data_IF_848380046232
#
_entry.id   IF_848380046232
#
_cell.length_a   1.000
_cell.length_b   1.000
_cell.length_c   1.000
_cell.angle_alpha   90.00
_cell.angle_beta   90.00
_cell.angle_gamma   90.00
#
_symmetry.space_group_name_H-M   'P 1'
#
loop_
_entity.id
_entity.type
_entity.pdbx_description
1 polymer ?
#
# COMPACT_ATOMS: atom_id res chain seq x y z
N UNK A 1 -22.73 -6.33 52.88
CA UNK A 1 -21.58 -5.10 51.77
C UNK A 1 -21.48 -6.31 50.40
N UNK A 2 -22.51 -7.66 49.72
CA UNK A 2 -22.54 -8.44 49.40
C UNK A 2 -23.32 -8.37 48.01
N UNK A 3 -24.56 -7.31 48.29
CA UNK A 3 -25.60 -6.79 47.17
C UNK A 3 -24.75 -5.79 45.95
N UNK A 4 -24.30 -5.01 46.53
CA UNK A 4 -23.79 -3.90 45.09
C UNK A 4 -22.41 -5.05 44.09
N UNK A 5 -21.92 -5.77 44.69
CA UNK A 5 -21.08 -6.22 43.42
C UNK A 5 -21.79 -7.56 42.31
N UNK A 6 -22.52 -7.68 42.85
CA UNK A 6 -24.00 -8.52 41.70
C UNK A 6 -24.30 -7.14 41.12
N UNK A 7 -25.31 -6.37 41.01
CA UNK A 7 -25.50 -4.86 40.51
C UNK A 7 -24.83 -4.55 39.34
N UNK A 8 -23.36 -4.73 40.12
CA UNK A 8 -22.60 -4.06 39.47
C UNK A 8 -21.78 -4.62 37.94
N UNK A 9 -21.56 -6.06 38.74
CA UNK A 9 -21.68 -7.47 37.16
C UNK A 9 -22.78 -7.23 36.71
N UNK A 10 -24.12 -7.32 37.15
CA UNK A 10 -25.17 -7.25 36.28
C UNK A 10 -25.36 -6.36 35.10
N UNK A 11 -24.54 -4.81 35.43
CA UNK A 11 -24.63 -3.73 34.48
C UNK A 11 -23.57 -3.61 33.67
N UNK A 12 -22.33 -4.54 34.28
CA UNK A 12 -21.32 -4.47 33.35
C UNK A 12 -21.49 -5.16 32.34
N UNK A 13 -22.17 -6.62 32.52
CA UNK A 13 -22.81 -7.50 31.62
C UNK A 13 -23.97 -7.25 30.63
N UNK A 14 -24.51 -6.03 30.93
CA UNK A 14 -25.67 -5.59 30.22
C UNK A 14 -25.39 -5.38 29.49
N UNK A 15 -24.29 -3.82 29.63
CA UNK A 15 -23.59 -3.27 28.76
C UNK A 15 -22.97 -3.51 27.84
N UNK A 16 -21.95 -4.64 28.06
CA UNK A 16 -21.53 -5.38 26.76
C UNK A 16 -21.54 -6.14 26.42
N UNK A 17 -22.44 -6.59 26.55
CA UNK A 17 -23.42 -8.23 25.14
C UNK A 17 -24.71 -7.56 24.48
N UNK A 18 -25.05 -6.11 24.63
CA UNK A 18 -26.51 -5.54 23.62
C UNK A 18 -25.73 -4.52 22.56
N UNK A 19 -25.48 -4.71 21.84
CA UNK A 19 -24.65 -4.02 20.51
C UNK A 19 -23.66 -4.42 19.57
N UNK A 20 -23.21 -5.48 19.83
CA UNK A 20 -21.84 -5.98 19.15
C UNK A 20 -22.63 -7.12 18.49
N UNK A 21 -22.88 -6.60 16.98
CA UNK A 21 -23.54 -8.13 15.75
C UNK A 21 -21.95 -8.52 15.44
N UNK A 22 -22.37 -9.79 14.50
CA UNK A 22 -21.50 -10.41 14.22
C UNK A 22 -20.02 -9.34 13.99
N UNK A 23 -20.00 -8.16 13.46
CA UNK A 23 -18.80 -7.34 13.18
C UNK A 23 -18.83 -6.17 13.81
N UNK A 24 -18.32 -5.14 14.62
CA UNK A 24 -18.46 -4.03 15.25
C UNK A 24 -18.03 -2.65 14.01
N UNK A 25 -18.99 -2.25 13.39
CA UNK A 25 -18.94 -1.44 12.59
C UNK A 25 -18.54 0.14 13.25
N UNK A 26 -19.29 0.26 14.32
CA UNK A 26 -18.71 1.54 14.85
C UNK A 26 -16.99 1.28 15.62
N UNK A 27 -16.96 0.64 15.83
CA UNK A 27 -14.96 -0.14 15.75
C UNK A 27 -14.22 0.42 14.74
N UNK A 28 -14.49 -0.54 13.52
CA UNK A 28 -14.41 -0.71 12.08
C UNK A 28 -14.25 0.90 11.48
N UNK A 29 -15.27 1.52 11.69
CA UNK A 29 -15.32 2.64 10.99
C UNK A 29 -14.32 4.11 11.96
N UNK A 30 -14.59 4.11 13.37
CA UNK A 30 -13.68 4.77 13.96
C UNK A 30 -12.27 4.14 13.58
N UNK A 31 -12.01 2.96 13.71
CA UNK A 31 -10.18 2.77 13.62
C UNK A 31 -9.75 3.31 12.32
N UNK A 32 -10.42 2.93 11.30
CA UNK A 32 -10.38 3.37 9.78
C UNK A 32 -10.20 4.93 9.66
N UNK A 33 -11.43 5.73 10.17
CA UNK A 33 -11.13 7.09 10.28
C UNK A 33 -10.21 7.66 10.57
N UNK A 34 -9.18 6.76 12.24
CA UNK A 34 -8.14 7.32 12.80
C UNK A 34 -7.18 7.28 11.93
N UNK A 35 -7.14 6.34 10.97
CA UNK A 35 -5.97 6.11 9.66
C UNK A 35 -5.59 7.16 8.90
N UNK A 36 -7.17 7.14 8.15
CA UNK A 36 -7.26 8.32 7.39
C UNK A 36 -6.88 9.59 8.23
N UNK A 37 -7.11 9.81 8.89
CA UNK A 37 -7.14 11.51 9.37
C UNK A 37 -5.52 11.70 9.66
N UNK A 38 -4.96 10.46 10.21
CA UNK A 38 -3.44 10.69 10.86
C UNK A 38 -2.51 11.15 9.33
N UNK A 39 -2.61 10.72 8.51
CA UNK A 39 -2.15 11.33 7.63
C UNK A 39 -2.54 12.52 6.78
N UNK A 40 -3.85 12.45 6.73
CA UNK A 40 -4.68 13.65 6.16
C UNK A 40 -3.87 14.82 7.07
N UNK A 41 -3.98 14.93 8.21
CA UNK A 41 -3.73 15.86 9.41
C UNK A 41 -2.34 16.37 8.77
N UNK A 42 -1.64 15.73 8.14
CA UNK A 42 -0.12 16.04 7.90
C UNK A 42 0.22 16.16 6.31
N UNK A 43 -0.97 16.10 5.68
CA UNK A 43 -0.73 16.14 3.86
C UNK A 43 0.55 16.77 3.43
N UNK A 44 0.91 17.48 3.75
CA UNK A 44 2.10 18.34 2.53
C UNK A 44 3.12 17.15 3.12
N UNK A 45 2.98 16.57 3.81
CA UNK A 45 4.28 15.64 4.02
C UNK A 45 4.00 14.35 3.04
N UNK A 46 2.96 13.83 3.42
CA UNK A 46 2.03 12.25 3.56
C UNK A 46 1.76 12.43 1.86
N UNK A 47 1.16 13.25 1.20
CA UNK A 47 0.42 13.45 0.02
C UNK A 47 1.47 14.30 -0.95
N UNK A 48 1.64 15.70 -0.58
CA UNK A 48 2.07 16.22 -1.58
C UNK A 48 3.67 16.14 -1.85
N UNK A 49 4.35 15.81 -1.02
CA UNK A 49 5.97 15.37 -0.62
C UNK A 49 5.86 14.39 -1.79
N UNK A 50 5.81 12.98 -1.76
CA UNK A 50 5.76 11.84 -2.75
C UNK A 50 4.97 12.30 -4.19
N UNK A 51 4.35 12.92 -4.09
CA UNK A 51 4.27 13.61 -5.36
C UNK A 51 4.96 14.77 -6.36
N UNK A 52 5.34 15.30 -5.52
CA UNK A 52 6.81 16.10 -5.79
C UNK A 52 7.57 15.50 -6.60
N UNK A 53 8.18 14.45 -5.37
CA UNK A 53 9.01 13.74 -6.23
C UNK A 53 9.19 12.92 -7.07
N UNK A 54 7.60 12.03 -7.14
CA UNK A 54 7.30 11.85 -8.74
C UNK A 54 7.51 12.79 -9.74
N UNK A 55 6.84 13.93 -9.60
CA UNK A 55 7.11 14.70 -10.62
C UNK A 55 8.47 15.43 -10.88
N UNK A 56 9.42 15.47 -9.59
CA UNK A 56 11.07 16.13 -9.95
C UNK A 56 11.95 14.44 -10.67
N UNK A 57 11.44 13.51 -10.44
CA UNK A 57 12.12 12.07 -11.09
C UNK A 57 11.61 12.59 -12.88
N UNK A 58 10.61 12.35 -12.75
CA UNK A 58 10.02 12.64 -14.43
C UNK A 58 10.88 13.83 -14.96
N UNK A 59 10.84 15.06 -13.85
CA UNK A 59 11.36 15.95 -15.09
C UNK A 59 12.85 15.68 -15.06
N UNK A 60 13.74 15.52 -14.19
CA UNK A 60 15.38 14.72 -14.22
C UNK A 60 15.87 13.88 -15.40
N UNK A 61 14.26 12.93 -15.59
CA UNK A 61 14.51 11.78 -16.25
C UNK A 61 14.23 12.49 -18.14
N UNK A 62 13.48 13.55 -18.23
CA UNK A 62 13.03 14.19 -18.92
C UNK A 62 14.42 14.87 -19.84
N UNK A 63 15.03 15.89 -18.90
CA UNK A 63 16.70 16.76 -19.52
C UNK A 63 17.16 15.15 -19.26
N UNK A 64 17.58 14.84 -18.76
CA UNK A 64 18.10 13.48 -18.81
C UNK A 64 18.66 12.56 -20.66
N UNK A 65 17.37 12.15 -20.55
CA UNK A 65 17.12 11.18 -22.04
C UNK A 65 16.43 11.99 -22.91
N UNK A 66 16.08 13.32 -22.45
CA UNK A 66 14.74 13.98 -23.91
C UNK A 66 15.40 14.11 -24.97
N UNK A 67 16.78 14.67 -24.92
CA UNK A 67 17.28 14.97 -26.15
C UNK A 67 17.77 13.74 -27.02
N UNK A 68 17.90 12.43 -26.54
CA UNK A 68 17.67 11.47 -27.42
C UNK A 68 16.13 10.80 -27.48
N UNK A 69 15.35 10.99 -28.55
CA UNK A 69 14.44 10.27 -28.87
C UNK A 69 13.67 9.08 -28.97
N UNK A 70 14.30 8.53 -27.56
CA UNK A 70 14.43 6.84 -27.53
C UNK A 70 13.10 6.85 -27.51
N UNK A 71 12.38 5.73 -27.75
CA UNK A 71 11.33 5.26 -27.98
C UNK A 71 11.37 3.95 -27.00
N UNK A 72 10.36 3.55 -26.64
CA UNK A 72 10.46 1.95 -25.46
C UNK A 72 9.14 1.57 -26.64
N UNK A 73 9.46 0.74 -27.71
CA UNK A 73 9.03 0.25 -28.93
C UNK A 73 8.59 1.53 -29.78
N UNK A 74 7.30 1.90 -29.88
CA UNK A 74 6.68 2.79 -30.39
C UNK A 74 6.19 3.91 -29.42
N UNK A 75 6.46 3.98 -28.11
CA UNK A 75 5.80 4.82 -27.06
C UNK A 75 7.04 5.72 -26.61
N UNK A 76 6.61 7.02 -26.93
CA UNK A 76 8.07 7.91 -25.68
C UNK A 76 7.75 7.81 -24.66
N UNK A 77 9.41 7.97 -24.44
CA UNK A 77 9.81 6.95 -23.47
C UNK A 77 9.30 7.89 -21.66
N UNK A 78 9.05 8.78 -21.64
CA UNK A 78 8.30 10.02 -21.01
C UNK A 78 6.45 9.30 -20.58
N UNK A 79 5.93 8.83 -21.64
CA UNK A 79 4.71 8.32 -21.38
C UNK A 79 5.06 6.90 -20.69
N UNK A 80 6.00 6.30 -21.04
CA UNK A 80 6.39 4.66 -20.47
C UNK A 80 6.61 5.40 -19.16
N UNK A 81 7.19 5.92 -18.48
CA UNK A 81 8.05 6.21 -17.24
C UNK A 81 7.09 6.61 -15.94
N UNK A 82 6.09 7.82 -16.66
CA UNK A 82 5.06 8.37 -15.90
C UNK A 82 4.44 7.38 -14.78
N UNK A 83 4.08 6.45 -15.46
CA UNK A 83 2.71 5.23 -14.91
C UNK A 83 3.61 5.00 -13.63
N UNK A 84 5.06 4.11 -14.41
CA UNK A 84 6.00 3.31 -13.40
C UNK A 84 6.10 4.31 -12.17
N UNK A 85 6.77 5.64 -12.33
CA UNK A 85 6.23 6.48 -11.30
C UNK A 85 5.55 6.61 -10.21
N UNK A 86 4.08 7.10 -10.83
CA UNK A 86 3.12 7.04 -10.22
C UNK A 86 2.84 5.88 -9.16
N UNK A 87 2.57 4.62 -9.48
CA UNK A 87 2.34 3.42 -9.30
C UNK A 87 3.44 2.98 -8.07
N UNK A 88 4.73 3.54 -8.30
CA UNK A 88 5.76 3.12 -7.62
C UNK A 88 5.59 3.95 -6.17
N UNK A 89 5.44 5.46 -6.59
CA UNK A 89 4.65 6.10 -5.05
C UNK A 89 3.70 5.63 -4.61
N UNK A 90 2.45 5.23 -5.17
CA UNK A 90 1.51 4.58 -4.56
C UNK A 90 1.62 3.89 -3.55
N UNK A 91 2.41 2.63 -4.32
CA UNK A 91 2.95 0.91 -3.46
C UNK A 91 3.55 1.48 -2.06
N UNK A 92 4.82 2.47 -2.18
CA UNK A 92 5.72 2.69 -1.01
C UNK A 92 4.72 3.87 0.32
N UNK A 93 3.86 4.78 -0.51
CA UNK A 93 2.89 5.26 0.30
C UNK A 93 2.28 4.60 1.28
N UNK A 94 1.21 2.90 0.19
CA UNK A 94 0.55 2.32 0.80
C UNK A 94 1.07 1.59 2.20
N UNK A 95 2.51 0.81 1.31
CA UNK A 95 3.56 0.05 2.48
C UNK A 95 3.92 1.14 3.93
N UNK A 96 3.93 2.34 3.64
CA UNK A 96 4.35 3.41 4.80
C UNK A 96 3.63 3.96 5.40
N UNK A 97 2.40 3.75 5.14
CA UNK A 97 1.06 3.72 5.75
C UNK A 97 0.41 2.88 7.12
N UNK A 98 0.41 2.00 7.01
CA UNK A 98 0.30 0.87 7.74
C UNK A 98 1.51 0.65 8.76
N UNK A 99 2.54 0.46 8.38
CA UNK A 99 4.04 -0.20 9.01
C UNK A 99 4.27 1.08 9.71
N UNK A 100 3.78 2.29 9.71
CA UNK A 100 4.64 3.46 9.91
C UNK A 100 3.81 3.97 11.65
N UNK A 101 2.34 3.59 11.21
CA UNK A 101 0.82 3.69 11.98
C UNK A 101 1.34 2.61 13.48
N UNK A 102 1.41 1.28 13.01
CA UNK A 102 1.50 -0.02 13.72
C UNK A 102 3.01 0.27 14.69
N UNK A 103 4.38 0.39 13.99
CA UNK A 103 5.18 0.53 14.27
C UNK A 103 4.98 2.08 15.84
N UNK A 104 4.75 2.98 15.27
CA UNK A 104 4.75 4.56 16.04
C UNK A 104 3.81 3.71 17.65
N UNK A 105 3.29 3.14 17.13
CA UNK A 105 2.15 3.08 18.39
C UNK A 105 2.87 2.03 19.74
N UNK A 106 3.83 1.20 18.99
CA UNK A 106 4.57 -0.31 19.35
C UNK A 106 5.52 1.02 20.42
N UNK A 107 6.18 1.73 19.55
CA UNK A 107 7.19 2.51 20.19
C UNK A 107 6.97 3.86 21.49
N UNK A 108 5.86 4.26 21.18
CA UNK A 108 5.22 5.11 21.82
C UNK A 108 4.42 4.28 22.79
N UNK A 109 4.18 3.25 23.12
CA UNK A 109 3.91 2.53 24.38
C UNK A 109 2.04 2.56 24.07
N UNK A 110 1.62 2.63 23.03
CA UNK A 110 0.57 3.12 22.86
C UNK A 110 -0.41 1.72 21.97
N UNK A 111 0.88 0.82 21.99
CA UNK A 111 -0.53 -0.50 20.78
C UNK A 111 -1.32 -1.05 21.99
N UNK A 112 -1.69 -1.12 23.74
CA UNK A 112 -2.73 -1.01 24.44
C UNK A 112 -3.42 -0.99 23.69
N UNK A 113 -4.12 0.69 23.22
CA UNK A 113 -5.32 1.60 22.64
C UNK A 113 -5.61 0.70 21.95
N UNK A 114 -5.12 -0.17 20.85
CA UNK A 114 -5.54 -0.85 19.93
C UNK A 114 -5.95 -2.19 19.85
N UNK A 115 -5.67 -2.57 21.08
CA UNK A 115 -5.45 -3.60 21.33
C UNK A 115 -6.83 -3.86 22.49
N UNK A 116 -7.15 -3.23 23.46
CA UNK A 116 -8.16 -2.82 24.46
C UNK A 116 -9.61 -2.85 24.12
N UNK A 117 -9.66 -2.18 22.54
CA UNK A 117 -11.33 -2.71 21.87
C UNK A 117 -11.36 -3.86 21.33
N UNK A 118 -12.85 -4.41 21.58
CA UNK A 118 -12.89 -5.87 21.43
C UNK A 118 -13.08 -5.98 19.58
N UNK A 119 -11.83 -5.81 18.93
CA UNK A 119 -11.90 -6.03 17.70
C UNK A 119 -11.49 -7.15 17.58
N UNK A 120 -12.18 -7.75 16.20
CA UNK A 120 -11.60 -9.28 15.41
C UNK A 120 -10.47 -9.03 14.56
N UNK A 121 -9.74 -10.11 14.51
CA UNK A 121 -8.30 -9.77 14.02
C UNK A 121 -9.00 -9.34 12.32
N UNK A 122 -9.93 -9.50 11.50
CA UNK A 122 -10.62 -9.13 10.55
C UNK A 122 -10.76 -7.84 10.50
N UNK A 123 -11.25 -7.22 11.69
CA UNK A 123 -11.84 -5.68 11.94
C UNK A 123 -10.60 -4.96 11.63
N UNK A 124 -9.39 -5.56 12.64
CA UNK A 124 -8.33 -4.36 12.64
C UNK A 124 -7.67 -4.47 11.37
N UNK A 125 -7.39 -5.92 10.81
CA UNK A 125 -6.31 -5.61 9.00
C UNK A 125 -7.58 -5.04 8.44
N UNK A 126 -8.71 -5.15 8.30
CA UNK A 126 -9.62 -4.45 6.93
C UNK A 126 -9.19 -2.64 7.78
N UNK A 127 -9.20 -2.58 8.87
CA UNK A 127 -9.26 -1.00 8.80
C UNK A 127 -7.90 -0.63 9.11
N UNK A 128 -6.96 -0.85 8.91
CA UNK A 128 -5.23 -0.57 8.56
C UNK A 128 -5.30 -0.84 7.24
N UNK A 129 -5.83 -1.75 6.77
CA UNK A 129 -5.47 -2.21 5.02
C UNK A 129 -6.21 -0.97 4.19
N UNK A 130 -7.66 -0.46 4.52
CA UNK A 130 -8.50 0.47 3.93
C UNK A 130 -7.74 1.95 4.28
N UNK A 131 -7.52 2.58 5.02
CA UNK A 131 -6.48 3.27 5.23
C UNK A 131 -5.44 3.33 4.45
N UNK A 132 -4.43 2.35 3.98
CA UNK A 132 -3.12 2.10 3.76
C UNK A 132 -3.48 2.40 1.99
N UNK A 133 -4.74 1.97 1.70
CA UNK A 133 -6.03 2.02 0.44
C UNK A 133 -5.55 3.55 -0.59
N UNK A 134 -6.24 4.12 1.11
CA UNK A 134 -6.58 5.29 0.90
C UNK A 134 -5.83 6.20 0.48
N UNK A 135 -4.54 6.38 1.37
CA UNK A 135 -3.21 7.15 1.29
C UNK A 135 -2.35 6.50 -0.07
N UNK A 136 -2.13 5.25 -0.28
CA UNK A 136 -1.71 5.12 -1.88
C UNK A 136 -2.69 5.88 -3.20
N UNK A 137 -3.89 5.60 -2.96
CA UNK A 137 -4.63 6.46 -4.21
C UNK A 137 -4.61 7.85 -4.12
N UNK A 138 -4.78 8.36 -2.86
CA UNK A 138 -4.65 9.66 -2.93
C UNK A 138 -3.17 10.44 -3.32
N UNK A 139 -2.10 9.56 -2.85
CA UNK A 139 -1.09 10.34 -3.66
C UNK A 139 -0.91 9.93 -4.87
N UNK A 140 -1.49 8.58 -5.42
CA UNK A 140 -1.56 8.32 -7.15
C UNK A 140 -2.50 9.92 -7.90
N UNK A 141 -3.93 10.09 -7.04
CA UNK A 141 -3.99 10.94 -7.69
C UNK A 141 -3.20 12.25 -7.93
N UNK A 142 -2.27 12.68 -6.84
CA UNK A 142 -1.38 14.02 -6.31
C UNK A 142 -0.64 14.13 -7.32
N UNK A 143 0.03 12.85 -7.25
CA UNK A 143 0.87 12.36 -8.83
C UNK A 143 0.59 12.46 -10.41
N UNK A 144 -0.41 11.98 -10.43
CA UNK A 144 -1.31 12.19 -11.91
C UNK A 144 -1.76 13.68 -12.44
N UNK A 145 -2.18 14.65 -11.32
CA UNK A 145 -3.09 15.70 -11.20
C UNK A 145 -1.28 16.97 -11.47
N UNK A 146 -0.26 16.50 -11.32
CA UNK A 146 0.98 17.51 -11.34
C UNK A 146 2.09 16.58 -12.70
N UNK A 147 1.96 15.33 -12.99
CA UNK A 147 2.06 14.79 -13.72
C UNK A 147 1.55 14.85 -15.62
N UNK A 148 0.04 15.24 -15.39
CA UNK A 148 -0.47 15.52 -16.51
C UNK A 148 0.00 16.70 -17.05
N UNK A 149 0.02 17.71 -16.47
CA UNK A 149 1.30 19.50 -17.04
C UNK A 149 2.30 18.39 -18.11
N UNK A 150 3.34 18.00 -17.56
CA UNK A 150 4.24 17.70 -18.97
C UNK A 150 4.15 16.51 -19.20
N UNK A 151 3.16 15.83 -19.31
CA UNK A 151 2.87 14.14 -20.19
C UNK A 151 1.07 13.93 -20.18
N UNK A 152 0.97 13.92 -21.70
CA UNK A 152 -0.38 13.95 -22.02
C UNK A 152 -0.90 12.34 -20.97
N UNK A 153 -1.35 12.09 -20.43
CA UNK A 153 -1.95 10.36 -19.37
C UNK A 153 -3.35 10.49 -20.17
N UNK A 154 -3.51 9.44 -20.99
CA UNK A 154 -4.57 8.82 -21.39
C UNK A 154 -5.04 7.78 -20.85
N UNK A 155 -6.47 7.46 -20.09
CA UNK A 155 -6.97 6.19 -19.66
C UNK A 155 -7.32 5.18 -20.93
N UNK A 156 -6.29 4.61 -20.50
CA UNK A 156 -6.67 3.12 -22.02
C UNK A 156 -8.15 2.23 -21.72
N UNK A 157 -7.81 1.63 -19.86
CA UNK A 157 -8.67 0.63 -19.82
C UNK A 157 -9.05 1.18 -18.20
N UNK A 158 -9.74 1.78 -17.99
CA UNK A 158 -10.80 2.37 -16.60
C UNK A 158 -11.13 0.79 -15.63
N UNK A 159 -11.28 -0.05 -15.84
CA UNK A 159 -11.14 -1.24 -14.97
C UNK A 159 -9.97 -1.88 -14.44
N UNK A 160 -8.95 -1.85 -15.69
CA UNK A 160 -7.26 -2.07 -15.33
C UNK A 160 -6.41 -1.32 -14.22
N UNK A 161 -7.22 -0.15 -14.18
CA UNK A 161 -6.34 0.82 -13.49
C UNK A 161 -7.38 1.36 -12.09
N UNK A 162 -8.61 0.83 -11.85
CA UNK A 162 -9.11 0.88 -10.57
C UNK A 162 -8.23 -0.61 -9.80
N UNK A 163 -8.60 -2.06 -11.21
CA UNK A 163 -8.10 -3.49 -10.66
C UNK A 163 -6.56 -2.76 -9.69
N UNK A 164 -5.37 -2.67 -11.18
CA UNK A 164 -3.95 -2.48 -10.41
C UNK A 164 -3.83 -1.39 -9.54
N UNK A 165 -4.53 -0.62 -9.14
CA UNK A 165 -4.38 0.49 -8.20
C UNK A 165 -4.47 -0.20 -6.91
N UNK A 166 -5.90 -0.82 -6.78
CA UNK A 166 -6.04 -0.89 -5.41
C UNK A 166 -5.73 -2.14 -4.91
N UNK A 167 -5.26 -3.06 -6.41
CA UNK A 167 -4.91 -4.51 -5.15
C UNK A 167 -3.18 -4.63 -5.07
N UNK A 168 -2.48 -3.06 -5.37
CA UNK A 168 -1.14 -3.07 -5.31
C UNK A 168 -1.26 -2.16 -4.29
N UNK A 169 -1.88 -1.12 -3.74
CA UNK A 169 -2.17 -0.49 -2.98
C UNK A 169 -2.65 -1.40 -1.59
N UNK A 170 -3.52 -2.36 -1.58
CA UNK A 170 -3.51 -3.55 -0.72
C UNK A 170 -2.36 -4.47 -0.24
N UNK A 171 -1.85 -5.39 -1.08
CA UNK A 171 -0.73 -6.26 -0.64
C UNK A 171 0.63 -5.51 -0.59
N UNK A 172 1.21 -4.19 -0.92
CA UNK A 172 1.17 -3.08 0.20
C UNK A 172 1.21 -2.49 1.21
N UNK A 173 -0.13 -2.30 1.88
CA UNK A 173 -0.61 -2.28 2.74
C UNK A 173 -0.58 -3.59 3.65
N UNK A 174 -0.93 -4.45 3.36
CA UNK A 174 -0.71 -5.59 4.30
C UNK A 174 0.57 -6.07 4.58
N UNK A 175 1.77 -6.29 3.84
CA UNK A 175 3.30 -6.15 3.56
C UNK A 175 3.38 -4.91 4.65
N UNK A 176 3.01 -3.77 4.70
CA UNK A 176 3.09 -2.51 5.80
C UNK A 176 2.97 -3.40 7.51
N UNK A 177 1.13 -3.96 7.14
CA UNK A 177 0.92 -4.46 8.60
C UNK A 177 2.00 -5.34 9.10
N UNK A 178 2.57 -6.48 8.31
CA UNK A 178 3.61 -7.70 8.58
C UNK A 178 4.72 -6.91 9.85
N UNK A 179 5.22 -5.85 8.65
CA UNK A 179 6.38 -5.22 8.87
C UNK A 179 6.14 -4.76 10.42
N UNK A 180 5.45 -3.87 10.14
CA UNK A 180 5.07 -3.15 11.53
C UNK A 180 4.56 -3.82 12.38
N UNK A 181 4.19 -4.85 12.41
CA UNK A 181 4.15 -5.92 13.89
C UNK A 181 5.30 -6.44 14.01
N UNK A 182 6.31 -6.64 12.94
CA UNK A 182 7.41 -7.49 13.96
C UNK A 182 8.55 -6.41 14.04
N UNK A 183 8.76 -5.64 13.17
CA UNK A 183 9.64 -4.08 13.59
C UNK A 183 9.68 -3.32 15.28
N UNK A 184 10.14 -3.43 15.83
CA UNK A 184 10.41 -2.77 17.10
C UNK A 184 11.21 -1.86 17.20
N UNK A 185 11.53 -1.41 16.33
CA UNK A 185 12.09 0.41 15.83
C UNK A 185 12.25 0.58 14.59
N UNK A 186 12.16 1.58 14.40
CA UNK A 186 12.66 2.29 13.50
C UNK A 186 13.89 2.01 12.57
N UNK A 187 14.52 1.65 12.95
CA UNK A 187 15.77 1.22 11.79
C UNK A 187 15.70 0.14 11.23
N UNK A 188 15.18 -1.10 12.43
CA UNK A 188 14.49 -2.13 11.38
C UNK A 188 13.74 -2.04 10.32
N UNK A 189 12.62 -0.83 10.51
CA UNK A 189 11.92 -0.69 9.19
C UNK A 189 12.37 0.23 8.07
N UNK A 190 13.25 1.15 8.60
CA UNK A 190 14.47 1.93 7.65
C UNK A 190 15.03 0.53 6.46
N UNK A 191 15.38 -0.68 7.46
CA UNK A 191 16.21 -1.73 6.33
C UNK A 191 15.11 -2.32 5.91
N UNK A 192 13.66 -2.88 5.96
CA UNK A 192 12.96 -3.59 5.29
C UNK A 192 12.63 -2.41 4.23
N UNK A 193 12.31 -1.13 3.92
CA UNK A 193 12.19 -0.39 3.08
C UNK A 193 13.61 -0.27 2.22
N UNK A 194 14.41 0.10 2.90
CA UNK A 194 15.88 0.58 1.97
C UNK A 194 16.62 -1.05 1.11
N UNK A 195 16.46 -1.82 2.02
CA UNK A 195 17.23 -3.02 1.66
C UNK A 195 16.31 -3.90 0.87
N UNK A 196 14.45 -4.12 0.91
CA UNK A 196 13.71 -4.88 -0.21
C UNK A 196 12.63 -4.04 -0.63
N UNK A 197 11.87 -2.75 -0.24
CA UNK A 197 10.75 -2.43 -0.76
C UNK A 197 11.71 -1.77 -2.15
N UNK A 198 12.59 -1.11 -1.89
CA UNK A 198 13.01 0.04 -2.96
C UNK A 198 13.47 -0.39 -3.85
N UNK A 199 14.42 -1.37 -3.63
CA UNK A 199 14.98 -2.63 -4.61
C UNK A 199 14.31 -3.37 -5.83
N UNK A 200 13.17 -3.96 -4.76
CA UNK A 200 12.38 -4.29 -5.29
C UNK A 200 11.20 -3.78 -6.23
N UNK A 201 11.29 -2.71 -6.39
CA UNK A 201 10.11 -1.71 -7.02
C UNK A 201 11.02 -1.11 -7.97
N UNK A 202 12.56 -0.82 -7.82
CA UNK A 202 13.17 -0.35 -9.16
C UNK A 202 13.80 -1.36 -9.96
N UNK A 203 13.86 -2.80 -9.61
CA UNK A 203 13.90 -3.54 -10.49
C UNK A 203 13.32 -4.04 -11.32
N UNK A 204 11.84 -3.46 -10.85
CA UNK A 204 10.73 -4.58 -11.52
C UNK A 204 10.13 -3.31 -12.85
N UNK A 205 11.36 -3.03 -13.88
CA UNK A 205 10.92 -2.26 -15.13
C UNK A 205 9.73 -1.15 -14.55
N UNK A 206 10.30 0.01 -13.86
CA UNK A 206 9.92 1.31 -13.61
C UNK A 206 10.38 2.27 -14.51
N UNK A 207 11.66 2.20 -14.77
CA UNK A 207 12.46 2.99 -15.37
C UNK A 207 13.08 2.35 -17.09
N UNK A 208 12.69 0.84 -17.21
CA UNK A 208 12.90 0.05 -18.57
C UNK A 208 11.81 -1.02 -18.53
N UNK A 209 11.93 -1.29 -19.84
CA UNK A 209 11.07 -2.16 -20.16
C UNK A 209 11.84 -3.94 -20.06
N UNK A 210 11.37 -4.60 -18.88
CA UNK A 210 12.40 -5.77 -19.13
C UNK A 210 12.28 -6.99 -20.15
N UNK A 211 11.43 -6.56 -21.20
CA UNK A 211 11.77 -7.50 -22.87
C UNK A 211 12.79 -7.10 -23.13
N UNK A 212 13.50 -6.13 -22.87
CA UNK A 212 15.11 -5.69 -23.02
C UNK A 212 16.35 -6.00 -22.38
N UNK A 213 15.81 -6.92 -21.41
CA UNK A 213 16.92 -7.69 -20.29
C UNK A 213 17.50 -8.95 -20.88
N UNK A 214 18.75 -9.35 -20.76
CA UNK A 214 19.17 -10.88 -20.61
C UNK A 214 18.19 -11.94 -19.95
N UNK A 215 17.37 -13.09 -20.78
CA UNK A 215 17.25 -13.75 -20.66
C UNK A 215 16.86 -14.17 -19.19
N UNK A 216 18.44 -14.26 -17.82
CA UNK A 216 18.41 -14.21 -16.89
C UNK A 216 17.84 -13.68 -15.89
N UNK A 217 18.05 -11.92 -16.47
CA UNK A 217 17.26 -10.77 -15.39
C UNK A 217 15.72 -10.77 -15.52
N UNK A 218 15.42 -11.52 -17.17
CA UNK A 218 13.93 -11.39 -17.35
C UNK A 218 13.21 -12.54 -16.44
N UNK A 219 13.68 -13.79 -16.51
CA UNK A 219 12.97 -14.34 -15.44
C UNK A 219 12.93 -14.16 -13.87
N UNK A 220 13.88 -13.40 -13.56
CA UNK A 220 13.51 -13.31 -12.05
C UNK A 220 13.23 -11.91 -12.41
N UNK A 221 12.72 -10.81 -13.24
CA UNK A 221 11.66 -10.01 -13.09
C UNK A 221 9.99 -10.63 -12.99
N UNK A 222 10.33 -11.46 -13.52
CA UNK A 222 8.53 -12.54 -13.80
C UNK A 222 8.53 -13.01 -12.39
N UNK A 223 9.11 -13.39 -10.99
CA UNK A 223 9.35 -13.71 -9.98
C UNK A 223 8.81 -12.85 -9.36
N UNK A 224 9.42 -11.59 -9.26
CA UNK A 224 8.94 -10.45 -8.68
C UNK A 224 7.37 -9.78 -8.67
N UNK A 225 6.84 -9.91 -7.58
CA UNK A 225 5.46 -8.95 -7.85
C UNK A 225 5.39 -7.61 -8.08
N UNK A 226 6.28 -6.62 -8.03
CA UNK A 226 6.03 -5.33 -7.92
C UNK A 226 6.26 -5.24 -9.72
N UNK A 227 6.69 -6.33 -9.68
CA UNK A 227 6.55 -5.81 -12.03
C UNK A 227 5.00 -6.12 -12.72
N UNK A 228 4.38 -7.06 -11.83
CA UNK A 228 3.05 -7.17 -12.14
C UNK A 228 2.52 -5.78 -11.67
N UNK A 229 2.66 -5.25 -10.75
CA UNK A 229 2.16 -3.94 -10.35
C UNK A 229 1.82 -2.80 -11.24
N UNK A 230 3.65 -2.52 -11.30
CA UNK A 230 3.68 -1.79 -12.47
C UNK A 230 3.15 -2.22 -13.64
N UNK A 231 3.68 -2.88 -14.36
CA UNK A 231 3.49 -3.76 -15.62
C UNK A 231 1.75 -3.58 -15.49
N UNK A 232 0.72 -3.85 -15.19
CA UNK A 232 -0.79 -3.81 -15.26
C UNK A 232 -1.10 -2.20 -14.74
N UNK A 233 -0.61 -1.77 -13.95
CA UNK A 233 -0.84 0.11 -13.66
C UNK A 233 -0.62 0.61 -15.42
N UNK A 234 0.44 0.55 -15.95
CA UNK A 234 1.15 0.65 -16.70
C UNK A 234 -0.29 0.55 -17.92
N UNK A 235 -0.13 -0.48 -18.17
CA UNK A 235 -1.16 -1.37 -19.39
C UNK A 235 -2.57 -0.85 -18.96
N UNK A 236 -3.09 -0.11 -18.23
CA UNK A 236 -4.04 1.00 -18.25
C UNK A 236 -4.19 2.03 -17.87
N UNK A 237 -3.13 2.74 -18.55
CA UNK A 237 -2.88 4.17 -18.77
C UNK A 237 -2.54 4.07 -20.31
N UNK A 238 -1.57 3.64 -21.01
CA UNK A 238 -0.98 3.74 -21.86
C UNK A 238 -1.04 2.36 -22.98
N UNK A 239 -1.93 1.08 -22.59
CA UNK A 239 -2.15 0.15 -23.61
C UNK A 239 -1.26 -0.53 -23.82
N UNK A 240 0.26 -0.78 -22.89
CA UNK A 240 1.34 -0.75 -22.96
C UNK A 240 1.68 -2.00 -22.18
N UNK A 241 1.96 -3.91 -22.44
CA UNK A 241 2.09 -4.50 -21.57
C UNK A 241 3.46 -5.19 -21.86
N UNK A 242 4.46 -5.52 -20.86
CA UNK A 242 5.53 -6.46 -21.03
C UNK A 242 5.42 -7.61 -20.74
N UNK A 243 3.76 -8.37 -20.11
CA UNK A 243 3.53 -9.31 -19.45
C UNK A 243 2.25 -9.94 -20.00
N UNK A 244 1.54 -10.84 -19.88
CA UNK A 244 0.05 -10.96 -20.45
C UNK A 244 -0.86 -10.52 -18.54
N UNK A 245 -1.68 -9.30 -19.11
CA UNK A 245 -2.40 -8.85 -17.73
C UNK A 245 -3.57 -9.91 -16.62
N UNK A 246 -3.91 -10.72 -17.97
CA UNK A 246 -4.85 -11.85 -17.07
C UNK A 246 -3.79 -12.72 -15.87
N UNK A 247 -2.44 -13.25 -16.50
CA UNK A 247 -1.62 -13.48 -15.46
C UNK A 247 -1.25 -12.33 -13.89
N UNK A 248 -0.56 -11.27 -14.69
CA UNK A 248 -0.17 -10.63 -13.73
C UNK A 248 -1.43 -10.61 -13.08
N UNK A 249 -2.70 -10.36 -13.10
CA UNK A 249 -3.98 -9.90 -12.06
C UNK A 249 -3.86 -11.37 -11.57
N UNK A 250 -4.31 -12.21 -12.04
CA UNK A 250 -4.14 -13.59 -11.03
C UNK A 250 -3.08 -13.85 -9.95
N UNK A 251 -2.14 -13.57 -10.65
CA UNK A 251 -0.82 -13.48 -9.66
C UNK A 251 -1.13 -12.44 -8.65
N UNK A 252 -1.53 -11.32 -8.39
CA UNK A 252 -1.58 -10.39 -7.54
C UNK A 252 -2.93 -10.67 -6.77
N UNK A 253 -3.97 -11.30 -7.54
CA UNK A 253 -4.88 -11.53 -6.22
C UNK A 253 -4.82 -12.74 -5.58
N UNK A 254 -4.32 -13.81 -6.12
CA UNK A 254 -3.79 -15.20 -5.12
C UNK A 254 -2.53 -14.19 -4.13
N UNK A 255 -1.77 -12.78 -3.97
CA UNK A 255 -0.50 -12.90 -2.80
C UNK A 255 -1.64 -11.91 -2.64
N UNK A 256 -2.34 -11.37 -2.83
CA UNK A 256 -3.09 -10.43 -2.26
C UNK A 256 -3.89 -11.55 -0.84
N UNK A 257 -4.77 -11.92 -1.73
CA UNK A 257 -5.63 -13.52 -0.58
C UNK A 257 -4.62 -13.68 0.66
N UNK A 258 -3.05 -14.27 -0.09
CA UNK A 258 -2.51 -15.35 0.66
C UNK A 258 -1.93 -13.95 2.06
N UNK A 259 -1.51 -12.98 1.74
CA UNK A 259 -1.32 -12.17 2.49
C UNK A 259 -2.34 -11.54 3.39
N UNK A 260 -3.47 -11.52 2.90
CA UNK A 260 -4.69 -11.15 3.77
C UNK A 260 -4.82 -12.04 4.78
N UNK A 261 -4.85 -13.17 4.72
CA UNK A 261 -4.62 -14.26 5.89
C UNK A 261 -3.86 -14.16 6.43
N UNK A 262 -2.78 -14.47 6.04
CA UNK A 262 -1.58 -14.57 6.31
C UNK A 262 -1.50 -13.67 8.13
N UNK A 263 -1.92 -12.21 7.87
CA UNK A 263 -2.16 -10.60 8.52
C UNK A 263 -3.44 -11.12 9.32
N UNK A 264 -4.10 -11.80 9.15
CA UNK A 264 -4.98 -12.31 10.07
C UNK A 264 -4.92 -13.07 11.19
N UNK A 265 -3.70 -14.41 10.94
CA UNK A 265 -3.52 -15.64 11.51
C UNK A 265 -2.44 -14.45 12.12
N UNK A 266 -1.69 -14.06 11.91
CA UNK A 266 -0.63 -13.19 12.91
C UNK A 266 -0.96 -12.38 14.13
N UNK A 267 -2.01 -11.96 13.64
CA UNK A 267 -2.82 -11.07 14.78
C UNK A 267 -3.64 -11.89 15.60
N UNK A 268 -4.29 -12.58 15.34
CA UNK A 268 -4.71 -13.52 16.04
C UNK A 268 -4.23 -14.48 17.14
N UNK A 269 -2.63 -14.90 16.39
CA UNK A 269 -1.99 -15.52 17.49
C UNK A 269 -0.94 -14.75 18.01
N UNK A 270 -1.41 -13.27 18.25
CA UNK A 270 -1.00 -11.90 18.90
C UNK A 270 0.54 -11.83 18.95
N UNK A 271 1.42 -12.68 18.12
CA UNK A 271 2.53 -12.52 17.40
C UNK A 271 3.12 -11.12 17.53
N UNK A 272 4.15 -11.19 18.32
CA UNK A 272 4.94 -9.42 18.40
C UNK A 272 4.03 -8.10 18.94
N UNK A 273 2.69 -8.59 19.23
CA UNK A 273 1.73 -7.29 19.58
C UNK A 273 1.54 -6.92 21.13
N UNK A 274 2.82 -8.34 22.15
CA UNK A 274 2.74 -7.43 23.66
C UNK A 274 4.03 -7.53 23.69
N UNK A 275 4.39 -6.36 23.90
CA UNK A 275 6.32 -6.16 24.06
C UNK A 275 5.99 -6.12 25.59
#
# INVERSE_FOLDING_TARGET
>A
MNANNKDINKFISNRTLKGIGAVNWIGLITLTKREIMRFIKIYMQTIIGPALTTLLFLIIFSIALGRSSKLVGEIPFLEFLGPGLIIMSMIQNSFGNSSSSLLSAKVAGNISDFLMPPFTPFEFTSAFLIGSIARGLLVGIASVALIITLVPIKVYDLVALLYFSFISCSIMGLVGIISGIWADKFDQMGAITNFLVTPLALLSGTFYSISNLPTTFYLVSQLNPFFYMIDGFRYSLIGYSDANILVGATVLFILNLVLFITTIVIIKKGYRLKS
#
